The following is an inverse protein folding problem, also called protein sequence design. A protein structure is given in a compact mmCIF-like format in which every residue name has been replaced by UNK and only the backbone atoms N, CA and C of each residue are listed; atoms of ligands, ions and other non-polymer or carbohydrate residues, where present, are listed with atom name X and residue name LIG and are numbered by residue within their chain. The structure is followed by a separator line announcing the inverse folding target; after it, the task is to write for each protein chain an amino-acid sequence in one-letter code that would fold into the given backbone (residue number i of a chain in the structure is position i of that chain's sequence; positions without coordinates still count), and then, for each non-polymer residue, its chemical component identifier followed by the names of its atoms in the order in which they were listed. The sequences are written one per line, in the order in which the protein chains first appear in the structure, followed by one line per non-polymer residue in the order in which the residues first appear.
data_IF_288614215386
#
_entry.id   IF_288614215386
#
_cell.length_a   1.000
_cell.length_b   1.000
_cell.length_c   1.000
_cell.angle_alpha   90.00
_cell.angle_beta   90.00
_cell.angle_gamma   90.00
#
_symmetry.space_group_name_H-M   'P 1'
#
loop_
_entity.id
_entity.type
_entity.pdbx_description
1 polymer ?
#
# COMPACT_ATOMS: atom_id res chain seq x y z
N UNK A 1 7.99 -13.10 -23.12
CA UNK A 1 7.06 -12.52 -22.06
C UNK A 1 7.28 -11.16 -21.18
N UNK A 2 6.93 -10.37 -21.08
CA UNK A 2 7.05 -8.98 -20.70
C UNK A 2 7.06 -8.97 -19.11
N UNK A 3 8.16 -9.31 -18.47
CA UNK A 3 8.02 -9.14 -17.17
C UNK A 3 7.01 -7.56 -16.76
N UNK A 4 6.02 -8.19 -15.66
CA UNK A 4 5.50 -6.60 -14.91
C UNK A 4 6.19 -5.82 -15.16
N UNK A 5 6.31 -4.88 -15.62
CA UNK A 5 7.35 -3.41 -15.45
C UNK A 5 6.47 -2.90 -14.10
N UNK A 6 7.27 -1.97 -13.46
CA UNK A 6 6.61 -1.71 -12.11
C UNK A 6 6.01 -0.20 -12.70
N UNK A 7 4.89 0.43 -12.04
CA UNK A 7 4.42 0.91 -12.11
C UNK A 7 4.45 2.27 -10.52
N UNK A 8 4.27 3.64 -11.50
CA UNK A 8 4.61 4.85 -10.56
C UNK A 8 3.37 5.65 -10.82
N UNK A 9 2.81 6.23 -9.94
CA UNK A 9 2.49 7.55 -9.65
C UNK A 9 2.24 8.59 -9.26
N UNK A 10 2.11 9.41 -9.12
CA UNK A 10 2.38 10.73 -8.05
C UNK A 10 0.69 11.37 -8.18
N UNK A 11 0.26 10.95 -6.59
CA UNK A 11 -0.82 12.17 -6.26
C UNK A 11 -0.63 13.10 -5.01
N UNK A 12 -1.05 14.02 -4.92
CA UNK A 12 -1.53 14.96 -4.18
C UNK A 12 0.70 15.00 -3.30
N UNK A 13 1.23 14.84 -4.26
CA UNK A 13 2.93 15.19 -3.91
C UNK A 13 3.38 14.03 -3.04
N UNK A 14 2.49 12.61 -3.13
CA UNK A 14 2.79 11.62 -2.81
C UNK A 14 3.56 10.87 -3.72
N UNK A 15 4.25 9.72 -3.88
CA UNK A 15 4.87 8.89 -4.92
C UNK A 15 4.24 7.07 -3.99
N UNK A 16 3.52 6.86 -5.64
CA UNK A 16 2.95 5.23 -5.34
C UNK A 16 3.85 4.45 -6.11
N UNK A 17 4.26 3.31 -6.09
CA UNK A 17 4.83 1.89 -6.72
C UNK A 17 4.11 1.13 -6.81
N UNK A 18 4.36 0.28 -7.66
CA UNK A 18 3.43 -1.21 -7.34
C UNK A 18 4.35 -2.42 -8.49
N UNK A 19 4.29 -3.26 -7.79
CA UNK A 19 4.92 -4.13 -8.76
C UNK A 19 4.65 -4.44 -10.19
N UNK A 20 2.90 -4.20 -10.68
CA UNK A 20 1.98 -4.41 -11.09
C UNK A 20 0.47 -4.02 -11.26
N UNK A 21 0.07 -4.07 -12.70
CA UNK A 21 -1.06 -3.73 -12.70
C UNK A 21 -2.41 -4.83 -12.00
N UNK A 22 -3.43 -4.48 -11.38
CA UNK A 22 -4.33 -5.34 -10.70
C UNK A 22 -4.92 -6.42 -11.57
N UNK A 23 -5.45 -5.89 -12.82
CA UNK A 23 -5.65 -6.31 -13.63
C UNK A 23 -5.28 -7.55 -14.59
N UNK A 24 -3.69 -7.45 -14.27
CA UNK A 24 -2.89 -7.85 -15.40
C UNK A 24 -2.53 -9.34 -15.07
N UNK A 25 -2.74 -10.32 -15.63
CA UNK A 25 -2.18 -11.99 -15.73
C UNK A 25 -2.90 -12.31 -14.59
N UNK A 26 -1.84 -12.68 -13.11
CA UNK A 26 -2.60 -13.35 -11.92
C UNK A 26 -2.83 -12.38 -10.91
N UNK A 27 -2.54 -10.99 -11.17
CA UNK A 27 -2.42 -10.13 -9.82
C UNK A 27 -3.74 -10.32 -9.02
N UNK A 28 -4.51 -10.42 -10.02
CA UNK A 28 -5.90 -10.03 -8.80
C UNK A 28 -6.22 -11.09 -7.82
N UNK A 29 -5.25 -12.48 -8.86
CA UNK A 29 -5.71 -13.73 -7.83
C UNK A 29 -4.28 -14.03 -6.64
N UNK A 30 -3.42 -13.62 -6.86
CA UNK A 30 -2.44 -13.29 -5.80
C UNK A 30 -3.31 -12.26 -4.98
N UNK A 31 -3.49 -11.45 -4.79
CA UNK A 31 -3.91 -10.27 -4.36
C UNK A 31 -5.13 -10.44 -3.33
N UNK A 32 -5.85 -11.37 -3.90
CA UNK A 32 -7.05 -12.05 -3.34
C UNK A 32 -6.40 -13.29 -1.96
N UNK A 33 -5.22 -14.13 -2.45
CA UNK A 33 -4.98 -14.96 -1.92
C UNK A 33 -4.17 -14.45 -0.58
N UNK A 34 -3.24 -12.89 -0.98
CA UNK A 34 -2.42 -12.34 0.32
C UNK A 34 -3.89 -11.92 1.07
N UNK A 35 -4.45 -11.76 0.88
CA UNK A 35 -5.87 -11.21 1.68
C UNK A 35 -6.68 -12.01 2.51
N UNK A 36 -6.35 -13.57 1.76
CA UNK A 36 -6.56 -14.78 2.60
C UNK A 36 -5.50 -15.43 3.57
N UNK A 37 -4.16 -14.58 3.48
CA UNK A 37 -3.09 -14.96 4.06
C UNK A 37 -2.81 -16.12 3.95
N UNK A 38 -2.62 -16.49 2.23
CA UNK A 38 -1.49 -17.41 1.44
C UNK A 38 -0.16 -17.31 1.54
N UNK A 39 0.83 -18.03 2.35
CA UNK A 39 1.91 -17.74 2.89
C UNK A 39 2.73 -17.64 1.06
N UNK A 40 1.96 -18.44 0.30
CA UNK A 40 2.87 -18.34 -0.84
C UNK A 40 2.67 -17.34 -1.84
N UNK A 41 1.67 -16.67 -1.58
CA UNK A 41 1.16 -15.56 -2.10
C UNK A 41 1.47 -14.23 -1.59
N UNK A 42 1.63 -14.42 -0.25
CA UNK A 42 2.77 -13.14 0.56
C UNK A 42 3.89 -13.59 0.21
N UNK A 43 5.03 -14.36 0.11
CA UNK A 43 6.34 -14.48 -0.33
C UNK A 43 6.59 -14.10 -1.79
N UNK A 44 5.72 -14.81 -2.60
CA UNK A 44 5.66 -14.36 -3.85
C UNK A 44 5.41 -12.54 -4.12
N UNK A 45 4.66 -11.80 -3.56
CA UNK A 45 4.60 -10.79 -3.72
C UNK A 45 5.87 -10.26 -3.00
N UNK A 46 5.82 -10.50 -1.63
CA UNK A 46 7.29 -9.78 -1.27
C UNK A 46 8.49 -9.79 -1.94
N UNK A 47 8.95 -10.95 -2.75
CA UNK A 47 10.16 -10.92 -3.53
C UNK A 47 10.13 -10.08 -4.93
N UNK A 48 8.91 -9.82 -5.30
CA UNK A 48 8.72 -9.24 -6.37
C UNK A 48 8.86 -7.83 -5.91
N UNK A 49 8.35 -7.14 -4.85
CA UNK A 49 8.07 -5.93 -4.65
C UNK A 49 9.56 -5.44 -4.10
N UNK A 50 10.35 -6.74 -3.52
CA UNK A 50 11.70 -6.28 -2.78
C UNK A 50 12.53 -5.19 -3.31
N UNK A 51 12.73 -5.62 -4.92
CA UNK A 51 13.77 -4.67 -5.81
C UNK A 51 13.50 -3.28 -6.00
N UNK A 52 11.62 -2.70 -5.13
CA UNK A 52 11.46 -1.62 -5.27
C UNK A 52 11.53 -0.33 -4.07
N UNK A 53 11.87 -1.50 -3.13
CA UNK A 53 12.42 -0.36 -1.74
C UNK A 53 13.59 -0.10 -1.96
N UNK A 54 13.57 1.18 -1.35
CA UNK A 54 14.94 2.68 -1.15
C UNK A 54 15.76 1.35 -0.30
N UNK A 55 16.80 1.58 -0.60
CA UNK A 55 18.26 1.37 0.64
C UNK A 55 17.92 1.63 1.69
N UNK A 56 17.49 3.03 2.14
CA UNK A 56 17.54 3.60 3.33
C UNK A 56 16.11 3.55 3.96
N UNK A 57 14.74 2.75 3.31
CA UNK A 57 13.47 2.93 4.05
C UNK A 57 13.60 2.20 5.16
N UNK A 58 12.51 2.37 5.96
CA UNK A 58 11.73 1.31 6.57
C UNK A 58 10.69 1.48 6.65
N UNK A 59 10.16 -0.17 6.53
CA UNK A 59 8.51 -0.75 6.06
C UNK A 59 7.19 -0.67 7.01
N UNK A 60 6.86 -0.18 6.62
CA UNK A 60 5.78 0.14 7.84
C UNK A 60 3.94 -0.55 7.29
N UNK A 61 3.58 -1.45 7.74
CA UNK A 61 2.11 -1.92 7.39
C UNK A 61 1.04 -0.65 7.29
N UNK A 62 0.31 -1.02 6.38
CA UNK A 62 -0.87 0.18 6.51
C UNK A 62 -2.14 -0.85 7.00
N UNK A 63 -2.65 -0.25 8.25
CA UNK A 63 -3.86 -0.82 9.09
C UNK A 63 -4.81 -1.17 8.14
N UNK A 64 -5.17 -2.83 8.33
CA UNK A 64 -6.47 -2.78 7.60
C UNK A 64 -7.87 -1.96 8.29
N UNK A 65 -8.89 -2.40 7.97
CA UNK A 65 -10.46 -1.45 8.34
C UNK A 65 -10.28 -1.86 9.76
N UNK A 66 -9.86 -2.79 10.44
CA UNK A 66 -10.04 -3.20 11.70
C UNK A 66 -9.08 -2.12 12.53
N UNK A 67 -8.30 -1.46 12.16
CA UNK A 67 -7.35 -0.51 12.50
C UNK A 67 -6.31 -0.71 13.14
N UNK A 68 -6.13 -1.89 12.37
CA UNK A 68 -4.54 -2.74 12.98
C UNK A 68 -3.91 -3.38 11.63
N UNK A 69 -2.83 -3.37 11.67
CA UNK A 69 -2.18 -4.26 10.29
C UNK A 69 -2.10 -5.89 10.69
N UNK A 70 -2.67 -6.54 9.70
CA UNK A 70 -2.82 -7.66 9.69
C UNK A 70 -2.48 -8.42 8.49
N UNK A 71 -2.96 -8.71 7.41
CA UNK A 71 -1.94 -9.26 6.22
C UNK A 71 -1.08 -8.49 5.81
N UNK A 72 -1.14 -7.02 5.70
CA UNK A 72 0.16 -6.24 5.19
C UNK A 72 1.01 -5.98 6.67
N UNK A 73 1.00 -6.46 7.73
CA UNK A 73 1.65 -6.95 8.27
C UNK A 73 2.63 -8.20 8.06
N UNK A 74 2.24 -9.22 7.82
CA UNK A 74 2.91 -10.02 7.31
C UNK A 74 3.71 -10.45 5.76
N UNK A 75 2.56 -9.23 5.39
CA UNK A 75 3.81 -8.67 3.94
C UNK A 75 4.98 -7.75 4.08
N UNK A 76 4.90 -6.89 5.55
CA UNK A 76 6.04 -6.37 5.68
C UNK A 76 7.35 -7.11 6.02
N UNK A 77 6.77 -8.37 7.07
CA UNK A 77 7.46 -9.06 7.90
C UNK A 77 8.11 -9.83 7.07
N UNK A 78 7.81 -10.67 5.73
CA UNK A 78 8.02 -11.02 4.95
C UNK A 78 9.36 -10.54 3.51
N UNK A 79 8.78 -8.58 3.66
CA UNK A 79 9.47 -7.97 2.37
C UNK A 79 10.90 -7.58 3.38
N UNK A 80 10.73 -7.18 4.59
CA UNK A 80 11.88 -7.23 5.47
C UNK A 80 12.77 -8.67 5.81
N UNK A 81 12.24 -9.49 5.57
CA UNK A 81 13.03 -10.63 4.97
C UNK A 81 14.13 -10.91 4.23
N UNK A 82 13.71 -10.04 3.10
CA UNK A 82 13.99 -10.34 2.02
C UNK A 82 14.95 -8.82 1.41
N UNK A 83 14.75 -8.04 1.90
CA UNK A 83 15.42 -6.54 1.62
C UNK A 83 16.14 -6.52 2.96
N UNK A 84 16.46 -6.91 4.40
CA UNK A 84 17.02 -6.79 5.47
C UNK A 84 17.19 -5.41 6.06
N UNK A 85 15.74 -4.43 5.84
CA UNK A 85 15.25 -3.28 6.32
C UNK A 85 14.34 -3.59 7.58
N UNK A 86 14.94 -2.66 8.18
CA UNK A 86 13.77 -2.76 9.59
C UNK A 86 12.28 -2.22 9.17
N UNK A 87 11.39 -2.50 9.77
CA UNK A 87 10.05 -2.34 10.02
C UNK A 87 9.35 -2.08 11.00
N UNK A 88 8.35 -1.21 11.14
CA UNK A 88 8.03 -0.66 12.41
C UNK A 88 6.57 -0.94 12.21
N UNK A 89 5.55 -1.30 13.03
CA UNK A 89 4.00 -1.85 12.78
C UNK A 89 3.68 -0.12 13.52
N UNK A 90 3.25 0.47 13.26
CA UNK A 90 3.81 2.30 13.87
C UNK A 90 2.08 3.15 13.51
N UNK A 91 1.64 2.35 12.60
CA UNK A 91 0.05 3.22 12.81
C UNK A 91 -0.96 2.17 13.12
N UNK A 92 -1.99 3.16 13.70
CA UNK A 92 -3.26 2.48 14.14
C UNK A 92 -4.43 3.59 13.36
N UNK A 93 -5.89 2.70 13.19
CA UNK A 93 -7.03 3.24 13.08
C UNK A 93 -7.94 2.84 13.46
N UNK A 94 -9.19 3.52 12.97
CA UNK A 94 -10.53 3.36 13.72
C UNK A 94 -10.75 1.78 13.04
N UNK A 95 -11.51 1.03 14.23
CA UNK A 95 -12.70 0.23 13.21
C UNK A 95 -13.74 0.82 12.43
N UNK A 96 -13.69 -0.01 11.38
CA UNK A 96 -14.67 0.57 10.21
C UNK A 96 -14.86 -0.39 9.32
N UNK A 97 -16.04 -0.15 8.72
CA UNK A 97 -16.38 -1.51 7.42
C UNK A 97 -14.93 -1.00 6.58
N UNK A 98 -14.85 -2.40 5.63
CA UNK A 98 -14.02 -2.00 4.82
C UNK A 98 -14.07 -1.09 3.68
N UNK A 99 -13.59 -0.54 2.89
CA UNK A 99 -13.57 0.44 1.49
C UNK A 99 -14.49 -0.34 0.79
N UNK A 100 -14.71 -1.30 0.30
CA UNK A 100 -15.07 -2.64 -0.69
C UNK A 100 -16.37 -2.54 0.11
N UNK A 101 -16.83 -2.70 1.44
CA UNK A 101 -18.40 -2.81 1.81
C UNK A 101 -19.22 -1.45 1.70
N UNK A 102 -18.45 -0.44 1.74
CA UNK A 102 -18.96 1.08 1.61
C UNK A 102 -19.33 1.38 -0.18
N UNK A 103 -18.35 0.55 -0.66
CA UNK A 103 -18.85 0.84 -2.04
C UNK A 103 -19.96 0.11 -2.27
N UNK A 104 -20.40 -1.26 -1.87
CA UNK A 104 -21.33 -1.77 -2.08
C UNK A 104 -22.77 -0.96 -1.37
N UNK A 105 -22.52 -0.41 -0.77
CA UNK A 105 -23.70 0.44 -0.01
C UNK A 105 -23.64 1.62 -0.92
N UNK A 106 -22.94 2.00 -1.79
CA UNK A 106 -22.71 3.28 -2.66
C UNK A 106 -22.28 4.59 -1.61
N UNK A 107 -21.42 4.26 -0.76
CA UNK A 107 -20.32 5.39 0.47
C UNK A 107 -19.12 4.74 -0.34
N UNK A 108 -18.44 6.33 0.02
CA UNK A 108 -16.52 5.85 -0.22
C UNK A 108 -16.20 6.75 1.58
N UNK A 109 -15.87 5.68 1.94
CA UNK A 109 -15.07 6.04 3.56
C UNK A 109 -14.08 6.85 3.18
N UNK A 110 -14.14 8.60 3.18
CA UNK A 110 -12.96 9.63 3.35
C UNK A 110 -11.88 9.24 4.50
N UNK A 111 -10.64 9.56 4.04
CA UNK A 111 -9.14 9.48 4.95
C UNK A 111 -9.73 10.22 5.99
N UNK A 112 -10.60 10.59 6.61
CA UNK A 112 -10.49 10.96 8.05
C UNK A 112 -11.31 9.95 8.82
N UNK A 113 -12.25 9.27 8.27
CA UNK A 113 -13.02 8.17 8.91
C UNK A 113 -11.98 7.24 9.37
N UNK A 114 -10.93 7.16 8.50
CA UNK A 114 -9.63 6.02 8.63
C UNK A 114 -9.09 6.18 9.98
N UNK A 115 -9.12 7.69 10.58
CA UNK A 115 -8.79 7.91 12.11
C UNK A 115 -7.11 7.56 12.20
N UNK A 116 -6.15 7.27 11.24
CA UNK A 116 -4.56 6.79 11.22
C UNK A 116 -4.29 7.96 12.28
N UNK A 117 -3.21 7.21 13.17
CA UNK A 117 -2.29 8.45 13.91
C UNK A 117 -1.00 7.39 14.23
N UNK A 118 0.05 7.44 14.49
CA UNK A 118 1.70 6.79 15.13
C UNK A 118 1.40 6.40 15.89
N UNK A 119 1.48 5.62 16.90
CA UNK A 119 1.71 4.80 17.76
C UNK A 119 3.06 4.45 18.42
N UNK A 120 4.47 4.24 17.33
CA UNK A 120 5.86 4.12 17.68
C UNK A 120 6.23 5.18 16.40
N UNK A 121 7.39 5.37 16.91
CA UNK A 121 8.69 6.21 16.61
C UNK A 121 9.05 5.46 15.53
N UNK A 122 9.63 6.04 14.30
CA UNK A 122 10.81 5.65 13.19
C UNK A 122 11.86 5.84 13.58
N UNK A 123 13.21 4.78 13.07
CA UNK A 123 13.66 5.26 13.01
C UNK A 123 14.59 6.00 12.24
N UNK A 124 15.34 7.48 12.99
CA UNK A 124 15.69 8.91 11.99
C UNK A 124 16.75 8.54 10.94
N UNK A 125 16.57 9.12 9.98
CA UNK A 125 17.81 9.09 8.87
C UNK A 125 17.10 7.89 8.08
N UNK A 126 15.65 7.60 7.89
CA UNK A 126 14.80 6.27 7.61
C UNK A 126 13.63 7.17 6.33
N UNK A 127 13.95 6.60 5.36
CA UNK A 127 12.56 7.27 4.43
C UNK A 127 11.36 6.05 4.98
N UNK A 128 9.89 6.69 5.15
CA UNK A 128 9.13 5.62 5.86
C UNK A 128 8.53 5.39 4.41
N UNK A 129 8.30 3.76 4.40
CA UNK A 129 8.16 3.08 2.55
C UNK A 129 6.42 2.44 3.55
N UNK A 130 5.37 3.02 3.49
CA UNK A 130 4.05 2.39 3.56
C UNK A 130 3.90 0.80 2.65
N UNK A 131 3.34 0.06 3.26
CA UNK A 131 3.03 -0.88 2.51
C UNK A 131 1.46 -1.72 2.59
N UNK A 132 1.24 -1.85 1.07
CA UNK A 132 -0.16 -2.58 0.91
C UNK A 132 -0.53 -3.32 0.15
N UNK A 133 -1.27 -4.34 -0.33
CA UNK A 133 -1.29 -5.37 -0.86
C UNK A 133 -2.17 -4.55 -2.28
N UNK A 134 -2.76 -3.77 -1.89
CA UNK A 134 -3.65 -3.11 -3.53
C UNK A 134 -3.78 -1.84 -3.44
N UNK A 135 -3.49 -0.71 -3.65
CA UNK A 135 -3.97 0.34 -4.32
C UNK A 135 -4.97 0.82 -5.55
N UNK A 136 -5.95 1.13 -5.02
CA UNK A 136 -7.23 1.91 -6.00
C UNK A 136 -7.20 3.12 -5.65
N UNK A 137 -7.96 3.75 -5.02
CA UNK A 137 -8.30 5.61 -5.42
C UNK A 137 -7.27 5.94 -4.83
N UNK A 138 -6.17 5.07 -3.84
CA UNK A 138 -5.18 5.93 -2.89
C UNK A 138 -5.55 6.57 -1.53
N UNK A 139 -6.53 6.54 -1.56
CA UNK A 139 -7.61 7.37 -0.17
C UNK A 139 -6.19 6.57 1.36
N UNK A 140 -7.20 5.58 1.09
CA UNK A 140 -6.28 5.11 2.63
C UNK A 140 -5.07 4.61 2.80
N UNK A 141 -4.21 4.76 1.88
CA UNK A 141 -2.80 4.97 1.52
C UNK A 141 -2.04 6.39 1.78
N UNK A 142 -3.23 7.49 1.28
CA UNK A 142 -2.94 8.92 1.57
C UNK A 142 -3.17 9.59 2.81
N UNK A 143 -4.19 8.73 3.41
CA UNK A 143 -4.85 8.83 4.93
C UNK A 143 -3.34 8.73 5.59
N UNK A 144 -3.18 7.38 5.96
CA UNK A 144 -1.72 6.74 5.88
C UNK A 144 -0.35 7.48 6.12
N UNK A 145 0.05 7.99 4.63
CA UNK A 145 1.09 8.89 4.83
C UNK A 145 0.36 10.53 5.50
N UNK A 146 -0.25 10.66 5.47
CA UNK A 146 -0.70 12.17 6.17
C UNK A 146 -0.41 12.19 7.62
N UNK A 147 -0.60 10.68 8.29
CA UNK A 147 0.04 10.30 9.94
C UNK A 147 0.88 10.54 10.22
N UNK A 148 1.93 9.74 9.20
CA UNK A 148 3.23 9.64 8.94
C UNK A 148 4.20 10.93 9.01
N UNK A 149 3.23 12.00 8.34
CA UNK A 149 4.23 13.54 8.06
C UNK A 149 4.74 13.13 6.46
N UNK A 150 5.54 12.29 5.97
CA UNK A 150 5.60 12.02 4.77
C UNK A 150 6.30 10.23 4.46
N UNK A 151 6.22 10.24 3.48
CA UNK A 151 6.23 8.79 3.65
C UNK A 151 5.70 8.78 1.61
N UNK A 152 6.74 7.72 1.08
CA UNK A 152 6.57 6.37 -0.14
C UNK A 152 5.13 5.37 0.21
N UNK A 153 4.68 5.25 -1.17
CA UNK A 153 3.61 4.31 -1.09
C UNK A 153 4.47 3.34 -1.82
N UNK A 154 4.36 1.57 -1.82
CA UNK A 154 4.74 0.70 -2.08
C UNK A 154 3.58 -0.53 -2.05
N UNK A 155 2.78 -1.24 -3.32
CA UNK A 155 2.23 -2.18 -3.28
C UNK A 155 2.30 -3.55 -4.14
N UNK A 156 1.40 -4.10 -4.33
CA UNK A 156 1.89 -5.24 -4.86
C UNK A 156 1.04 -5.24 -6.34
N UNK A 157 0.46 -4.43 -6.51
CA UNK A 157 -0.67 -4.28 -7.44
C UNK A 157 -1.70 -3.02 -6.86
N UNK A 158 -1.70 -2.14 -8.52
CA UNK A 158 -2.47 -0.93 -8.70
C UNK A 158 -3.49 -0.71 -9.88
N UNK A 159 -4.94 -0.68 -9.16
CA UNK A 159 -5.88 -0.62 -10.32
C UNK A 159 -5.51 0.74 -10.97
N UNK A 160 -6.41 0.89 -11.96
CA UNK A 160 -5.88 2.22 -13.38
C UNK A 160 -6.40 3.54 -12.75
N UNK A 161 -7.46 2.90 -11.38
CA UNK A 161 -8.27 4.39 -11.00
C UNK A 161 -7.37 5.93 -11.15
N UNK A 162 -5.99 5.10 -10.06
CA UNK A 162 -5.33 6.46 -9.73
C UNK A 162 -4.03 7.24 -10.61
N UNK A 163 -4.11 6.07 -11.69
CA UNK A 163 -3.28 6.46 -13.26
C UNK A 163 -4.03 7.06 -14.21
N UNK A 164 -5.50 6.94 -14.28
CA UNK A 164 -6.15 7.67 -15.09
C UNK A 164 -6.37 9.18 -14.54
N UNK A 165 -6.03 9.18 -13.01
CA UNK A 165 -6.29 10.43 -12.38
C UNK A 165 -5.65 11.60 -13.01
N UNK A 166 -4.23 10.82 -12.76
CA UNK A 166 -3.12 11.93 -13.43
C UNK A 166 -3.30 12.46 -14.77
N UNK A 167 -3.79 11.47 -15.64
CA UNK A 167 -4.09 11.58 -17.33
C UNK A 167 -4.87 12.92 -17.24
N UNK A 168 -5.91 13.10 -16.72
CA UNK A 168 -6.80 14.21 -16.47
C UNK A 168 -6.13 15.55 -16.45
N UNK A 169 -5.30 15.52 -15.47
CA UNK A 169 -4.94 16.34 -14.34
C UNK A 169 -3.85 16.87 -16.21
N UNK A 170 -3.19 16.65 -16.23
CA UNK A 170 -2.29 16.56 -17.65
C UNK A 170 -2.94 17.43 -18.74
N UNK A 171 -4.40 17.36 -18.84
CA UNK A 171 -4.97 17.97 -19.88
C UNK A 171 -5.55 19.04 -19.62
N UNK A 172 -5.35 19.86 -18.19
CA UNK A 172 -6.31 21.00 -18.01
C UNK A 172 -4.76 22.09 -17.97
N UNK A 173 -4.56 21.92 -19.15
CA UNK A 173 -3.33 23.21 -19.42
C UNK A 173 -3.65 23.54 -20.97
#
# INVERSE_FOLDING_TARGET
MTENEPIKAVSDGITFLSTGRYYDGINQWIAHSIKEGDSDAIDYAARRMAPLVPANAVLVPIPGHHGVADQTLRLVKALSSYTHLPFVDALRGRDRESQYEAKQRGYVLSGREMGFHQVRELPSGRIPCLIDNVIDTGTTAKAAAEALGNAMILSFAMTDTLLQREKHIGFKR
#
